data_IF_262151597636
#
_entry.id   IF_262151597636
#
_cell.length_a   1.000
_cell.length_b   1.000
_cell.length_c   1.000
_cell.angle_alpha   90.00
_cell.angle_beta   90.00
_cell.angle_gamma   90.00
#
_symmetry.space_group_name_H-M   'P 1'
#
loop_
_entity.id
_entity.type
_entity.pdbx_description
1 polymer ?
#
# COMPACT_ATOMS: atom_id res chain seq x y z
N UNK A 1 30.79 1.19 -4.17
CA UNK A 1 31.12 0.89 -2.84
C UNK A 1 30.36 -0.85 -2.47
N UNK A 2 30.49 -1.87 -2.37
CA UNK A 2 29.88 -2.63 -2.44
C UNK A 2 28.34 -2.92 -1.38
N UNK A 3 27.58 -3.61 -2.04
CA UNK A 3 26.05 -4.06 -1.39
C UNK A 3 26.36 -4.87 -0.58
N UNK A 4 27.08 -4.46 0.50
CA UNK A 4 26.78 -6.41 1.52
C UNK A 4 25.37 -6.66 1.78
N UNK A 5 25.04 -7.71 1.45
CA UNK A 5 24.07 -8.55 1.40
C UNK A 5 23.27 -9.04 2.88
N UNK A 6 22.58 -7.67 3.39
CA UNK A 6 22.70 -7.60 4.83
C UNK A 6 20.90 -8.42 5.27
N UNK A 7 21.44 -10.01 5.06
CA UNK A 7 20.37 -11.33 5.63
C UNK A 7 20.45 -10.84 6.99
N UNK A 8 19.88 -9.91 7.95
CA UNK A 8 20.27 -10.26 9.41
C UNK A 8 19.00 -8.61 9.44
N UNK A 9 17.41 -9.02 9.91
CA UNK A 9 17.25 -7.99 10.29
C UNK A 9 16.24 -7.63 11.35
N UNK A 10 16.72 -8.49 12.70
CA UNK A 10 16.06 -8.59 13.96
C UNK A 10 15.97 -7.25 14.50
N UNK A 11 15.23 -6.58 14.07
CA UNK A 11 14.86 -5.22 14.54
C UNK A 11 13.55 -5.41 15.73
N UNK A 12 14.00 -5.34 16.88
CA UNK A 12 13.48 -5.21 18.24
C UNK A 12 12.39 -5.85 18.22
N UNK A 13 12.57 -7.83 18.46
CA UNK A 13 11.22 -8.45 19.12
C UNK A 13 10.28 -8.72 17.49
N UNK A 14 10.69 -8.90 16.54
CA UNK A 14 9.70 -8.60 15.16
C UNK A 14 10.35 -10.34 14.82
N UNK A 15 9.95 -11.08 14.52
CA UNK A 15 10.82 -12.34 13.52
C UNK A 15 9.76 -12.90 12.40
N UNK A 16 10.32 -12.25 11.39
CA UNK A 16 9.72 -12.77 9.94
C UNK A 16 9.26 -14.36 9.93
N UNK A 17 8.65 -15.11 9.59
CA UNK A 17 8.60 -16.60 9.81
C UNK A 17 8.30 -16.91 8.47
N UNK A 18 7.79 -16.08 7.91
CA UNK A 18 7.69 -16.82 6.00
C UNK A 18 7.12 -15.98 5.10
N UNK A 19 8.26 -15.75 4.15
CA UNK A 19 7.91 -14.94 3.13
C UNK A 19 7.28 -15.64 1.71
N UNK A 20 6.29 -15.19 0.72
CA UNK A 20 5.79 -16.09 -0.30
C UNK A 20 5.41 -15.14 -1.39
N UNK A 21 5.09 -15.30 -2.11
CA UNK A 21 4.67 -14.46 -3.44
C UNK A 21 3.25 -15.25 -3.86
N UNK A 22 2.20 -14.05 -3.77
CA UNK A 22 0.86 -14.31 -4.41
C UNK A 22 0.78 -14.08 -5.33
N UNK A 23 -0.11 -14.86 -5.98
CA UNK A 23 -0.76 -14.61 -7.50
C UNK A 23 -2.12 -14.23 -7.26
N UNK A 24 -2.24 -13.83 -8.22
CA UNK A 24 -3.62 -13.53 -8.58
C UNK A 24 -4.32 -14.66 -9.15
N UNK A 25 -5.48 -14.62 -8.07
CA UNK A 25 -6.65 -15.90 -7.96
C UNK A 25 -8.00 -15.61 -8.28
N UNK A 26 -8.87 -16.06 -9.83
CA UNK A 26 -9.72 -15.33 -10.22
C UNK A 26 -10.81 -16.66 -9.94
N UNK A 27 -11.97 -16.03 -9.29
CA UNK A 27 -13.04 -16.94 -8.74
C UNK A 27 -13.99 -17.07 -10.07
N UNK A 28 -14.35 -18.01 -11.27
CA UNK A 28 -15.68 -18.21 -11.76
C UNK A 28 -15.52 -18.45 -13.11
N UNK A 29 -14.53 -18.13 -14.04
CA UNK A 29 -14.16 -18.06 -15.43
C UNK A 29 -12.84 -18.42 -15.73
N UNK A 30 -12.36 -19.74 -16.47
CA UNK A 30 -11.10 -19.83 -17.64
C UNK A 30 -11.27 -18.72 -18.64
N UNK A 31 -11.73 -17.89 -18.74
CA UNK A 31 -10.80 -17.01 -19.77
C UNK A 31 -9.72 -16.41 -19.18
N UNK A 32 -8.75 -16.83 -20.17
CA UNK A 32 -7.73 -17.48 -19.84
C UNK A 32 -6.36 -16.48 -18.88
N UNK A 33 -5.72 -17.00 -18.02
CA UNK A 33 -4.57 -16.11 -17.47
C UNK A 33 -3.43 -15.83 -18.09
N UNK A 34 -3.70 -16.66 -19.41
CA UNK A 34 -2.75 -16.25 -20.13
C UNK A 34 -3.07 -14.91 -21.28
N UNK A 35 -4.01 -14.57 -21.22
CA UNK A 35 -4.39 -13.45 -22.26
C UNK A 35 -4.10 -11.51 -21.08
N UNK A 36 -4.06 -11.71 -20.03
CA UNK A 36 -3.33 -10.74 -19.00
C UNK A 36 -2.23 -10.66 -18.75
N UNK A 37 -1.44 -11.58 -18.98
CA UNK A 37 0.02 -11.85 -18.75
C UNK A 37 0.36 -10.83 -20.39
N UNK A 38 1.11 -10.20 -20.06
CA UNK A 38 2.24 -8.92 -20.80
C UNK A 38 1.28 -7.44 -21.38
N UNK A 39 -0.17 -7.38 -20.55
CA UNK A 39 -0.39 -6.12 -21.12
C UNK A 39 0.82 -4.88 -20.35
N UNK A 40 0.74 -3.97 -20.40
CA UNK A 40 1.50 -2.74 -20.68
C UNK A 40 0.81 -1.61 -19.88
N UNK A 41 0.81 -1.19 -18.94
CA UNK A 41 -0.30 -0.52 -18.46
C UNK A 41 0.81 0.85 -18.17
N UNK A 42 0.46 1.97 -18.98
CA UNK A 42 1.70 3.45 -19.26
C UNK A 42 1.10 4.07 -17.85
N UNK A 43 2.25 4.99 -17.34
CA UNK A 43 1.86 5.96 -16.20
C UNK A 43 1.68 6.85 -16.77
N UNK A 44 0.66 7.28 -16.04
CA UNK A 44 0.04 9.23 -15.94
C UNK A 44 1.25 10.19 -15.44
N UNK A 45 0.95 11.25 -16.15
CA UNK A 45 1.95 12.67 -15.24
C UNK A 45 1.64 12.25 -13.68
N UNK A 46 0.83 12.06 -13.53
CA UNK A 46 0.32 12.10 -11.74
C UNK A 46 1.20 10.73 -11.08
N UNK A 47 1.16 10.10 -11.57
CA UNK A 47 1.65 8.51 -11.61
C UNK A 47 3.36 8.86 -11.83
N UNK A 48 3.97 9.76 -12.70
CA UNK A 48 5.67 9.58 -13.11
C UNK A 48 5.97 10.29 -11.66
N UNK A 49 5.67 11.81 -11.36
CA UNK A 49 6.00 11.75 -9.77
C UNK A 49 5.87 11.68 -8.79
N UNK A 50 5.09 10.32 -8.74
CA UNK A 50 4.94 9.56 -7.45
C UNK A 50 6.09 8.24 -7.26
N UNK A 51 6.60 8.12 -8.93
CA UNK A 51 8.18 7.35 -8.87
C UNK A 51 9.29 7.68 -7.47
N UNK A 52 9.45 9.27 -7.28
CA UNK A 52 10.36 9.36 -5.97
C UNK A 52 9.82 9.59 -4.86
N UNK A 53 8.51 9.06 -4.86
CA UNK A 53 7.79 8.94 -3.42
C UNK A 53 7.95 7.43 -2.61
N UNK A 54 8.17 6.98 -1.61
CA UNK A 54 8.38 5.86 -0.55
C UNK A 54 6.73 5.17 -0.96
N UNK A 55 6.36 3.86 -0.87
CA UNK A 55 5.50 2.81 -1.11
C UNK A 55 4.01 3.99 -0.06
N UNK A 56 3.05 4.03 -0.34
CA UNK A 56 1.78 4.13 0.33
C UNK A 56 1.43 2.80 1.31
N UNK A 57 2.08 3.33 2.73
CA UNK A 57 1.72 2.02 3.94
C UNK A 57 0.92 2.37 4.62
N UNK A 58 -0.05 1.58 4.87
CA UNK A 58 -1.12 1.48 6.25
C UNK A 58 -1.45 -0.07 6.60
N UNK A 59 -1.65 0.34 7.90
CA UNK A 59 -2.16 -1.12 8.30
C UNK A 59 -3.29 -1.13 9.63
N UNK A 60 -3.86 -2.01 9.87
CA UNK A 60 -4.58 -2.26 10.74
C UNK A 60 -4.24 -2.79 12.10
N UNK A 61 -4.69 -2.31 13.43
CA UNK A 61 -4.07 -3.05 14.29
C UNK A 61 -5.71 -3.95 14.98
N UNK A 62 -5.58 -5.38 14.73
CA UNK A 62 -6.73 -5.95 15.28
C UNK A 62 -6.59 -6.75 16.60
N UNK A 63 -7.55 -7.18 17.59
CA UNK A 63 -7.74 -8.00 18.27
C UNK A 63 -7.26 -9.49 18.25
N UNK A 64 -7.05 -10.03 18.83
CA UNK A 64 -7.05 -11.80 18.44
C UNK A 64 -8.11 -12.81 18.08
N UNK A 65 -7.97 -13.25 16.60
CA UNK A 65 -9.33 -13.60 16.61
C UNK A 65 -9.74 -14.91 17.99
N UNK A 66 -11.29 -15.07 18.04
CA UNK A 66 -11.63 -15.54 19.34
C UNK A 66 -11.43 -16.91 19.33
N UNK A 67 -11.02 -17.44 18.41
CA UNK A 67 -10.32 -18.87 18.33
C UNK A 67 -8.25 -18.89 18.56
N UNK A 68 -7.85 -18.97 20.04
CA UNK A 68 -7.32 -18.63 20.73
C UNK A 68 -6.07 -19.55 21.05
N UNK A 69 -5.51 -20.58 19.81
CA UNK A 69 -4.83 -21.31 19.82
C UNK A 69 -3.48 -21.34 18.54
N UNK A 70 -2.93 -21.81 18.47
CA UNK A 70 -1.63 -21.77 17.76
C UNK A 70 -2.10 -22.09 16.03
N UNK A 71 -3.18 -23.46 16.06
CA UNK A 71 -3.89 -23.58 14.49
C UNK A 71 -4.59 -22.62 14.05
N UNK A 72 -5.48 -22.04 15.00
CA UNK A 72 -6.47 -20.86 14.51
C UNK A 72 -5.30 -19.38 13.92
N UNK A 73 -4.36 -19.49 14.52
CA UNK A 73 -3.20 -18.79 13.96
C UNK A 73 -2.83 -18.88 12.04
N UNK A 74 -2.66 -19.75 12.19
CA UNK A 74 -1.68 -20.11 10.75
C UNK A 74 -2.80 -20.20 10.02
N UNK A 75 -4.44 -20.84 10.30
CA UNK A 75 -5.17 -20.92 9.60
C UNK A 75 -5.93 -19.81 9.40
N UNK A 76 -5.53 -18.52 10.06
CA UNK A 76 -5.87 -16.96 9.77
C UNK A 76 -4.69 -16.40 8.84
N UNK A 77 -3.56 -16.72 8.76
CA UNK A 77 -3.02 -16.48 8.33
C UNK A 77 -2.47 -17.01 6.93
N UNK A 78 -3.33 -18.37 6.58
CA UNK A 78 -3.31 -18.82 5.40
C UNK A 78 -4.83 -18.37 4.80
N UNK A 79 -5.75 -17.88 5.31
CA UNK A 79 -7.51 -17.67 4.75
C UNK A 79 -6.79 -16.22 4.32
N UNK A 80 -6.30 -15.20 4.92
CA UNK A 80 -5.61 -13.98 4.67
C UNK A 80 -4.56 -13.86 3.17
N UNK A 81 -3.95 -14.72 3.25
CA UNK A 81 -2.94 -14.54 1.78
C UNK A 81 -4.01 -15.51 0.70
N UNK A 82 -5.16 -16.48 1.27
CA UNK A 82 -5.92 -16.86 -0.05
C UNK A 82 -6.79 -15.82 -0.73
N UNK A 83 -7.59 -15.12 0.65
CA UNK A 83 -8.38 -13.83 0.06
C UNK A 83 -7.59 -12.63 -0.29
N UNK A 84 -6.18 -12.65 0.32
CA UNK A 84 -5.69 -11.15 -0.95
C UNK A 84 -5.14 -12.15 -2.29
N UNK A 85 -4.99 -12.93 -2.29
CA UNK A 85 -4.95 -14.20 -3.58
C UNK A 85 -5.90 -13.51 -4.71
N UNK A 86 -6.96 -13.47 -3.60
CA UNK A 86 -8.59 -13.05 -4.95
C UNK A 86 -9.26 -11.79 -4.86
N UNK A 87 -8.71 -10.91 -4.09
CA UNK A 87 -7.93 -9.37 -4.24
C UNK A 87 -7.61 -8.97 -5.42
N UNK A 88 -6.34 -9.73 -5.31
CA UNK A 88 -5.48 -9.61 -6.37
C UNK A 88 -5.65 -9.78 -7.63
N UNK A 89 -6.82 -10.98 -7.67
CA UNK A 89 -7.18 -10.94 -8.97
C UNK A 89 -8.20 -9.92 -9.97
N UNK A 90 -8.80 -9.04 -8.74
CA UNK A 90 -9.35 -7.90 -9.32
C UNK A 90 -8.59 -6.71 -9.47
N UNK A 91 -7.51 -6.36 -8.99
CA UNK A 91 -6.71 -5.69 -9.07
C UNK A 91 -5.27 -6.17 -9.73
N UNK A 92 -5.50 -6.93 -10.87
CA UNK A 92 -4.15 -7.72 -11.18
C UNK A 92 -3.02 -7.10 -11.79
N UNK A 93 -3.26 -5.63 -12.13
CA UNK A 93 -1.75 -5.01 -12.57
C UNK A 93 -1.20 -4.76 -11.01
N UNK A 94 -1.16 -4.53 -9.96
CA UNK A 94 -0.68 -5.23 -9.08
C UNK A 94 0.23 -6.05 -8.75
N UNK A 95 0.29 -7.27 -9.43
CA UNK A 95 0.51 -8.62 -9.40
C UNK A 95 2.13 -8.27 -10.60
N UNK A 96 1.86 -7.20 -10.87
CA UNK A 96 2.88 -6.92 -12.29
C UNK A 96 4.43 -6.30 -11.69
N UNK A 97 5.03 -6.01 -12.34
CA UNK A 97 6.31 -4.83 -12.48
C UNK A 97 6.37 -3.74 -13.19
N UNK A 98 6.84 -2.73 -12.26
CA UNK A 98 7.50 -1.49 -13.32
C UNK A 98 8.42 -1.98 -13.86
N UNK A 99 8.75 -0.96 -15.05
CA UNK A 99 10.07 -1.46 -16.02
C UNK A 99 10.34 -0.22 -17.25
N UNK A 100 11.14 -0.20 -17.28
CA UNK A 100 12.02 0.61 -17.70
C UNK A 100 12.58 0.43 -19.14
N UNK A 101 12.44 1.88 -19.91
CA UNK A 101 12.84 1.61 -21.01
C UNK A 101 13.86 3.46 -21.45
N UNK A 102 15.07 3.47 -21.20
CA UNK A 102 16.43 4.24 -21.67
C UNK A 102 16.64 4.43 -23.24
N UNK A 103 16.13 5.10 -23.81
CA UNK A 103 16.37 5.71 -24.78
C UNK A 103 16.77 7.11 -25.46
N UNK A 104 18.05 7.46 -26.29
CA UNK A 104 17.79 8.35 -26.57
C UNK A 104 17.96 9.21 -25.48
N UNK A 105 18.37 9.91 -24.90
CA UNK A 105 18.40 10.57 -23.08
C UNK A 105 16.79 10.63 -22.77
N UNK A 106 16.29 10.02 -23.22
CA UNK A 106 14.83 9.82 -22.29
C UNK A 106 14.60 8.78 -21.75
N UNK A 107 14.03 8.40 -20.63
CA UNK A 107 13.16 7.24 -19.86
C UNK A 107 11.91 7.44 -19.78
N UNK A 108 11.66 6.05 -20.32
CA UNK A 108 9.91 5.74 -20.14
C UNK A 108 9.65 4.38 -18.64
N UNK A 109 8.85 4.94 -18.58
CA UNK A 109 7.92 3.84 -17.24
C UNK A 109 6.68 3.67 -17.39
N UNK A 110 6.58 2.41 -17.30
CA UNK A 110 5.37 1.34 -17.40
C UNK A 110 5.30 0.07 -16.28
N UNK A 111 4.03 -0.10 -16.12
CA UNK A 111 3.68 -1.31 -15.33
C UNK A 111 3.37 -2.16 -16.11
N UNK A 112 4.02 -3.19 -16.05
CA UNK A 112 4.14 -4.90 -16.78
C UNK A 112 3.12 -5.73 -15.95
N UNK A 113 1.74 -5.73 -16.29
CA UNK A 113 1.08 -6.60 -15.50
C UNK A 113 1.37 -8.33 -15.77
N UNK A 114 2.66 -8.95 -15.56
CA UNK A 114 3.10 -9.62 -15.71
C UNK A 114 2.90 -10.90 -14.64
N UNK A 115 1.95 -10.54 -13.66
CA UNK A 115 1.66 -11.85 -12.93
C UNK A 115 2.14 -12.74 -12.16
N UNK A 116 3.24 -12.18 -12.26
CA UNK A 116 4.57 -12.99 -11.40
C UNK A 116 4.32 -12.76 -9.47
N UNK A 117 2.86 -11.91 -9.20
CA UNK A 117 2.78 -11.96 -8.01
C UNK A 117 2.89 -10.56 -6.80
N UNK A 118 2.53 -10.49 -5.89
CA UNK A 118 2.99 -9.78 -4.57
C UNK A 118 3.41 -10.17 -3.46
N UNK A 119 4.30 -9.93 -2.77
CA UNK A 119 4.98 -10.51 -1.66
C UNK A 119 3.77 -10.56 -0.15
N UNK A 120 3.86 -11.77 0.21
CA UNK A 120 2.78 -12.06 1.74
C UNK A 120 3.77 -12.18 2.63
N UNK A 121 4.40 -11.83 3.55
CA UNK A 121 5.09 -12.03 4.56
C UNK A 121 3.99 -11.82 5.93
N UNK A 122 4.74 -13.07 6.72
CA UNK A 122 3.97 -13.89 7.87
C UNK A 122 5.28 -13.18 8.72
N UNK A 123 4.97 -12.70 10.16
CA UNK A 123 5.82 -12.23 11.19
C UNK A 123 5.22 -12.70 12.07
N UNK A 124 5.90 -12.17 13.62
CA UNK A 124 5.82 -13.17 14.94
C UNK A 124 6.03 -11.33 15.72
N UNK A 125 5.37 -11.04 16.56
CA UNK A 125 6.33 -10.22 17.78
C UNK A 125 5.46 -10.41 18.90
N UNK A 126 6.47 -11.59 19.51
CA UNK A 126 5.58 -11.79 20.63
C UNK A 126 5.54 -11.10 22.10
N UNK A 127 6.44 -10.36 22.33
CA UNK A 127 6.85 -9.31 23.11
C UNK A 127 6.02 -8.32 23.00
N UNK A 128 5.37 -7.79 21.85
CA UNK A 128 4.51 -6.46 21.71
C UNK A 128 2.98 -6.62 21.78
N UNK A 129 2.41 -5.88 22.16
CA UNK A 129 0.88 -6.10 22.45
C UNK A 129 0.45 -5.00 21.90
N UNK A 130 -0.79 -5.17 21.49
CA UNK A 130 -2.03 -4.28 21.07
C UNK A 130 -1.50 -2.71 21.56
N UNK A 131 -1.70 -2.81 23.47
CA UNK A 131 -1.56 -1.49 23.77
C UNK A 131 -0.22 -0.65 23.15
N UNK A 132 0.72 -1.55 23.69
CA UNK A 132 1.98 -0.70 23.13
C UNK A 132 1.79 -0.13 22.21
N UNK A 133 1.25 -0.43 20.77
CA UNK A 133 1.06 0.01 19.59
C UNK A 133 -0.01 1.15 20.03
N UNK A 134 -1.11 0.77 20.60
CA UNK A 134 -1.90 2.09 20.21
C UNK A 134 -2.29 2.79 21.62
N UNK A 135 -1.57 3.18 22.77
CA UNK A 135 -1.37 3.88 24.25
C UNK A 135 -0.87 4.38 23.71
N UNK A 136 0.42 4.71 23.05
CA UNK A 136 1.23 6.31 22.91
C UNK A 136 0.52 6.90 21.77
N UNK A 137 0.60 8.33 22.25
CA UNK A 137 0.81 9.17 21.50
C UNK A 137 1.40 9.26 20.06
N UNK A 138 2.51 8.93 20.48
CA UNK A 138 4.25 8.51 19.05
C UNK A 138 4.06 7.28 18.41
N UNK A 139 4.60 6.95 18.07
CA UNK A 139 4.14 5.94 16.94
C UNK A 139 5.90 4.73 17.90
N UNK A 140 5.56 3.89 18.02
CA UNK A 140 6.47 3.11 18.44
C UNK A 140 7.42 2.94 17.09
N UNK A 141 8.91 2.56 17.65
CA UNK A 141 9.67 2.97 16.84
C UNK A 141 9.23 1.24 15.66
N UNK A 142 9.13 -0.08 16.69
CA UNK A 142 8.52 -1.13 16.21
C UNK A 142 7.75 -0.96 14.88
N UNK A 143 6.71 -0.35 15.17
CA UNK A 143 5.62 -0.17 13.99
C UNK A 143 5.97 -0.58 12.97
N UNK A 144 7.24 0.61 12.34
CA UNK A 144 7.60 0.36 11.11
C UNK A 144 8.30 -1.21 10.59
N UNK A 145 8.63 -1.86 11.59
CA UNK A 145 9.25 -3.64 11.16
C UNK A 145 7.97 -4.31 11.13
N UNK A 146 7.01 -3.30 10.98
CA UNK A 146 5.30 -4.40 10.46
C UNK A 146 5.14 -4.30 9.12
N UNK A 147 5.77 -3.51 8.74
CA UNK A 147 5.46 -2.81 7.02
C UNK A 147 6.45 -3.47 6.35
N UNK A 148 6.06 -4.23 4.96
CA UNK A 148 6.85 -4.87 3.95
C UNK A 148 7.41 -3.65 3.22
N UNK A 149 8.44 -3.93 2.82
CA UNK A 149 9.37 -3.03 1.47
C UNK A 149 9.57 -1.46 1.91
N UNK A 150 9.79 -1.30 3.39
CA UNK A 150 9.99 -0.40 3.53
C UNK A 150 11.22 1.01 3.31
N UNK A 151 10.29 1.97 3.23
CA UNK A 151 11.37 3.17 2.33
C UNK A 151 11.96 2.83 1.33
N UNK A 152 11.12 1.84 0.39
CA UNK A 152 11.42 1.48 -0.91
C UNK A 152 10.50 2.48 -2.01
N UNK A 153 11.68 3.14 -2.87
CA UNK A 153 10.79 3.94 -3.73
C UNK A 153 10.68 3.60 -5.03
N UNK A 154 9.70 3.85 -5.92
CA UNK A 154 8.66 3.66 -7.22
C UNK A 154 9.94 3.17 -8.10
N UNK A 155 11.13 4.14 -8.29
CA UNK A 155 12.21 4.08 -9.26
C UNK A 155 13.51 3.17 -8.92
N UNK A 156 13.30 2.77 -7.61
CA UNK A 156 14.67 1.87 -7.42
C UNK A 156 13.89 0.31 -7.50
N UNK A 157 12.46 0.44 -7.59
CA UNK A 157 11.68 -1.13 -7.65
C UNK A 157 11.35 -1.23 -9.31
N UNK A 158 11.22 -0.11 -9.42
CA UNK A 158 11.75 -0.49 -11.31
C UNK A 158 12.93 -0.75 -11.72
N UNK A 159 13.65 -0.19 -11.00
CA UNK A 159 15.78 -0.68 -11.11
C UNK A 159 15.75 -1.91 -10.94
N UNK A 160 14.99 -2.68 -9.99
CA UNK A 160 15.22 -4.26 -9.01
C UNK A 160 14.52 -4.81 -9.69
N UNK A 161 12.93 -4.77 -10.78
CA UNK A 161 12.11 -5.55 -10.64
C UNK A 161 11.57 -5.91 -9.71
N UNK A 162 11.57 -4.79 -8.81
CA UNK A 162 10.64 -5.53 -7.11
C UNK A 162 8.93 -5.35 -7.39
N UNK A 163 8.50 -6.30 -6.50
CA UNK A 163 6.86 -6.19 -6.50
C UNK A 163 6.10 -5.15 -6.03
N UNK A 164 5.21 -4.37 -7.25
CA UNK A 164 4.26 -2.90 -6.59
C UNK A 164 3.40 -3.32 -5.58
N UNK A 165 3.44 -4.06 -4.86
CA UNK A 165 2.45 -4.71 -3.88
C UNK A 165 3.42 -5.70 -3.21
N UNK A 166 2.84 -5.53 -1.62
CA UNK A 166 3.41 -6.26 -0.44
C UNK A 166 2.26 -6.02 0.78
N UNK A 167 2.44 -7.31 1.16
CA UNK A 167 1.20 -7.45 2.66
C UNK A 167 2.34 -8.11 3.40
N UNK A 168 1.64 -7.45 5.12
CA UNK A 168 2.66 -8.44 5.95
C UNK A 168 1.11 -8.79 6.91
N UNK A 169 1.14 -9.76 7.40
CA UNK A 169 0.24 -10.53 8.78
C UNK A 169 1.43 -10.15 9.70
N UNK A 170 1.39 -9.53 10.91
CA UNK A 170 2.18 -9.54 12.47
C UNK A 170 1.23 -10.18 12.91
N UNK A 171 1.31 -11.01 13.88
CA UNK A 171 1.05 -11.80 15.05
C UNK A 171 1.71 -11.11 16.41
N UNK A 172 1.01 -10.38 17.12
CA UNK A 172 1.32 -9.88 18.72
C UNK A 172 1.27 -10.53 19.53
N UNK A 173 1.38 -10.45 20.98
CA UNK A 173 0.84 -11.51 22.29
C UNK A 173 -0.62 -10.91 22.24
N UNK A 174 -1.27 -10.27 22.24
CA UNK A 174 -2.81 -10.30 22.47
C UNK A 174 -3.36 -9.77 20.76
N UNK A 175 -2.72 -9.69 19.42
CA UNK A 175 -3.42 -9.12 18.29
C UNK A 175 -2.86 -9.52 17.25
N UNK A 176 -3.42 -8.87 16.13
CA UNK A 176 -2.75 -9.13 15.48
C UNK A 176 -2.50 -7.29 14.30
N UNK A 177 -1.44 -7.14 13.58
CA UNK A 177 -1.37 -6.34 12.63
C UNK A 177 -1.20 -6.85 11.33
N UNK A 178 -2.08 -6.24 10.51
CA UNK A 178 -2.84 -6.75 9.15
C UNK A 178 -1.65 -5.20 8.34
N UNK A 179 -0.74 -5.05 7.79
CA UNK A 179 0.27 -3.87 7.03
C UNK A 179 -0.13 -4.24 5.05
N UNK A 180 -0.67 -3.31 5.02
CA UNK A 180 0.25 -3.26 3.00
C UNK A 180 0.81 -2.29 2.46
N UNK A 181 1.76 -2.44 1.38
CA UNK A 181 2.53 -1.37 1.05
C UNK A 181 2.32 -1.42 -0.28
N UNK A 182 2.40 -0.81 -0.97
CA UNK A 182 1.75 -0.11 -2.47
C UNK A 182 2.62 1.18 -3.06
N UNK A 183 2.93 0.70 -4.16
CA UNK A 183 3.88 1.79 -4.87
C UNK A 183 3.19 2.62 -5.55
N UNK A 184 3.57 3.86 -4.59
CA UNK A 184 2.54 5.17 -4.95
C UNK A 184 2.60 5.56 -6.35
N UNK A 185 3.73 5.25 -7.03
CA UNK A 185 3.64 5.27 -8.69
C UNK A 185 2.66 4.22 -9.49
N UNK A 186 1.81 3.95 -8.98
CA UNK A 186 0.70 3.02 -9.38
C UNK A 186 -0.63 3.14 -8.87
N UNK A 187 -0.62 3.34 -7.72
CA UNK A 187 -1.80 3.88 -7.09
C UNK A 187 -1.59 4.86 -6.05
N UNK A 188 -2.81 5.82 -5.93
CA UNK A 188 -3.04 6.72 -4.85
C UNK A 188 -3.32 5.91 -3.36
N UNK A 189 -3.96 6.60 -2.61
CA UNK A 189 -4.43 6.35 -1.88
C UNK A 189 -5.70 5.98 -1.58
N UNK A 190 -6.47 6.22 -2.51
CA UNK A 190 -8.37 5.89 -3.08
C UNK A 190 -8.14 4.61 -3.17
N UNK A 191 -7.14 4.69 -4.18
CA UNK A 191 -7.12 3.09 -5.07
C UNK A 191 -6.74 2.10 -3.84
N UNK A 192 -5.54 2.39 -3.08
CA UNK A 192 -5.00 1.94 -2.15
C UNK A 192 -5.75 0.95 -0.77
N UNK A 193 -7.05 1.84 -0.72
CA UNK A 193 -8.42 1.86 0.08
C UNK A 193 -9.08 0.67 -0.07
N UNK A 194 -9.18 1.00 -1.88
CA UNK A 194 -10.20 0.41 -2.39
C UNK A 194 -9.69 -1.27 -2.56
N UNK A 195 -8.34 -1.59 -2.71
CA UNK A 195 -7.81 -2.66 -2.47
C UNK A 195 -8.12 -3.45 -0.80
N UNK A 196 -7.63 -2.52 -0.30
CA UNK A 196 -7.29 -2.95 1.17
C UNK A 196 -9.17 -3.47 1.50
N UNK A 197 -10.12 -3.00 1.16
CA UNK A 197 -11.73 -2.65 2.07
C UNK A 197 -11.87 -3.91 0.98
N UNK A 198 -11.82 -4.19 -0.54
CA UNK A 198 -12.24 -5.49 -1.38
C UNK A 198 -11.52 -6.78 -0.64
N UNK A 199 -10.14 -6.87 -0.43
CA UNK A 199 -9.38 -7.98 0.69
C UNK A 199 -10.14 -8.16 1.70
N UNK A 200 -10.38 -7.07 2.60
CA UNK A 200 -10.98 -7.29 3.93
C UNK A 200 -12.40 -7.69 3.65
N UNK A 201 -13.37 -7.25 2.62
CA UNK A 201 -14.69 -7.96 2.00
C UNK A 201 -14.58 -9.39 1.68
N UNK A 202 -13.32 -9.97 1.14
CA UNK A 202 -12.72 -10.85 0.46
C UNK A 202 -12.46 -12.02 1.40
N UNK A 203 -11.76 -12.06 2.87
CA UNK A 203 -11.31 -12.57 3.84
C UNK A 203 -12.53 -12.33 4.55
N UNK A 204 -13.66 -11.78 4.62
CA UNK A 204 -14.83 -12.21 5.94
C UNK A 204 -15.55 -13.20 5.11
N UNK A 205 -16.29 -13.23 3.52
CA UNK A 205 -16.87 -13.70 2.81
C UNK A 205 -15.90 -14.51 2.38
N UNK A 206 -16.83 -16.19 2.26
CA UNK A 206 -16.45 -17.37 1.75
C UNK A 206 -15.40 -17.07 -0.03
N UNK A 207 -15.08 -18.17 -0.70
CA UNK A 207 -14.67 -18.06 -1.67
C UNK A 207 -15.73 -18.18 -2.97
N UNK A 208 -16.95 -18.22 -2.63
CA UNK A 208 -18.22 -18.12 -3.79
C UNK A 208 -19.14 -16.76 -3.58
N UNK A 209 -19.24 -16.39 -2.48
CA UNK A 209 -19.67 -15.44 -1.99
C UNK A 209 -19.47 -14.04 -3.07
N UNK A 210 -20.33 -13.41 -3.60
CA UNK A 210 -20.74 -11.65 -4.45
C UNK A 210 -20.24 -10.77 -3.27
N UNK A 211 -19.66 -9.85 -3.72
CA UNK A 211 -18.93 -8.81 -2.98
C UNK A 211 -19.57 -7.21 -3.31
N UNK A 212 -20.11 -6.46 -2.12
CA UNK A 212 -20.24 -5.85 -2.50
C UNK A 212 -19.71 -4.07 -3.19
N UNK A 213 -17.85 -4.40 -2.85
CA UNK A 213 -17.46 -3.55 -3.46
C UNK A 213 -17.00 -3.82 -4.91
N UNK A 214 -17.32 -2.83 -5.78
CA UNK A 214 -17.32 -2.34 -7.13
C UNK A 214 -16.24 -2.73 -7.75
N UNK A 215 -15.70 -3.11 -9.08
CA UNK A 215 -14.49 -3.60 -9.62
C UNK A 215 -13.68 -2.03 -9.31
N UNK A 216 -12.36 -2.31 -9.56
CA UNK A 216 -11.26 -1.04 -10.10
C UNK A 216 -11.56 -0.97 -11.76
N UNK A 217 -11.11 0.33 -11.92
CA UNK A 217 -11.45 1.08 -13.23
C UNK A 217 -10.03 1.07 -13.35
N UNK A 218 -9.29 -0.22 -14.03
CA UNK A 218 -7.87 -0.02 -14.50
C UNK A 218 -7.30 0.64 -15.78
N UNK A 219 -8.41 1.14 -16.67
CA UNK A 219 -8.39 1.69 -17.19
C UNK A 219 -8.17 3.27 -17.85
N UNK A 220 -6.56 3.93 -17.62
CA UNK A 220 -5.88 5.28 -17.35
C UNK A 220 -6.30 5.87 -18.16
N UNK A 221 -6.92 7.73 -17.88
CA UNK A 221 -7.23 8.79 -18.54
C UNK A 221 -5.79 9.74 -19.01
N UNK A 222 -5.44 9.80 -20.12
CA UNK A 222 -4.13 10.68 -20.40
C UNK A 222 -5.10 12.28 -20.97
N UNK A 223 -4.67 13.48 -20.45
CA UNK A 223 -4.85 14.32 -21.38
C UNK A 223 -4.24 14.18 -22.68
N UNK A 224 -5.29 14.70 -23.99
CA UNK A 224 -4.87 14.63 -25.46
C UNK A 224 -3.63 14.96 -25.74
N UNK A 225 -2.88 15.95 -25.10
CA UNK A 225 -1.73 16.41 -25.97
C UNK A 225 -0.43 15.64 -25.25
N UNK A 226 -0.75 14.69 -24.22
CA UNK A 226 0.07 14.01 -23.47
C UNK A 226 0.91 12.65 -24.28
N UNK A 227 1.97 12.65 -24.77
CA UNK A 227 2.75 11.78 -25.34
C UNK A 227 2.76 9.60 -24.37
N UNK A 228 1.83 8.73 -25.13
CA UNK A 228 2.15 7.72 -24.30
C UNK A 228 2.43 6.49 -24.75
N UNK A 229 3.67 6.12 -24.23
CA UNK A 229 4.65 6.31 -23.03
C UNK A 229 5.05 8.17 -23.09
N UNK A 230 5.21 8.85 -21.91
CA UNK A 230 5.31 9.93 -21.67
C UNK A 230 6.93 9.82 -21.36
N UNK A 231 7.91 10.57 -22.49
CA UNK A 231 9.25 10.45 -22.76
C UNK A 231 9.75 11.15 -21.35
N UNK A 232 10.57 11.06 -20.18
CA UNK A 232 10.98 11.56 -18.71
C UNK A 232 12.68 12.15 -19.37
N UNK A 233 12.74 13.70 -19.32
CA UNK A 233 14.15 14.10 -20.01
C UNK A 233 14.85 13.50 -18.85
N UNK A 234 15.39 12.64 -18.76
CA UNK A 234 16.57 11.76 -17.92
C UNK A 234 17.48 11.01 -18.91
N UNK A 235 18.51 11.15 -19.01
CA UNK A 235 19.49 10.02 -19.18
C UNK A 235 19.26 8.58 -18.85
N UNK A 236 18.92 8.51 -17.68
CA UNK A 236 19.23 7.39 -16.98
C UNK A 236 17.93 7.14 -16.12
N UNK A 237 17.72 6.30 -15.26
CA UNK A 237 16.33 6.22 -14.43
C UNK A 237 17.52 6.44 -12.66
N UNK A 238 17.85 6.52 -12.52
CA UNK A 238 18.96 6.64 -11.34
C UNK A 238 19.40 8.39 -11.51
N UNK A 239 18.78 9.14 -12.30
CA UNK A 239 19.05 10.62 -12.29
C UNK A 239 17.35 10.70 -11.76
N UNK A 240 16.65 10.08 -11.94
CA UNK A 240 15.01 10.55 -11.23
C UNK A 240 14.96 10.57 -9.80
N UNK A 241 15.77 9.45 -9.19
CA UNK A 241 16.15 8.96 -8.26
C UNK A 241 16.65 10.41 -7.02
N UNK A 242 15.48 11.09 -6.45
CA UNK A 242 15.99 11.98 -5.11
C UNK A 242 15.63 11.46 -3.80
N UNK A 243 17.33 11.37 -3.49
CA UNK A 243 16.94 10.38 -1.99
C UNK A 243 16.45 11.58 -1.04
N UNK A 244 15.37 11.78 -0.58
CA UNK A 244 14.65 12.57 0.66
C UNK A 244 15.31 11.69 2.12
N UNK A 245 16.23 12.92 2.85
CA UNK A 245 16.92 12.16 3.93
C UNK A 245 16.11 12.59 5.08
N UNK A 246 14.73 12.22 5.53
CA UNK A 246 13.84 12.10 6.54
C UNK A 246 15.15 12.75 7.65
N UNK A 247 14.59 14.02 8.16
CA UNK A 247 14.80 14.74 9.07
C UNK A 247 14.43 13.57 10.45
N UNK A 248 15.63 13.30 11.50
CA UNK A 248 15.25 12.89 12.89
C UNK A 248 13.36 13.29 13.21
N UNK A 249 12.53 12.99 13.04
CA UNK A 249 11.10 12.72 13.17
C UNK A 249 10.63 11.73 14.25
N UNK A 250 9.39 12.57 15.29
CA UNK A 250 8.71 11.32 15.63
C UNK A 250 7.48 11.63 15.46
N UNK A 251 6.69 10.83 14.79
CA UNK A 251 5.52 10.76 14.43
C UNK A 251 4.25 10.50 15.72
N UNK A 252 3.34 10.67 15.62
CA UNK A 252 2.15 11.36 16.46
C UNK A 252 0.89 10.90 15.76
N UNK A 253 0.00 11.22 16.72
CA UNK A 253 -1.42 10.94 16.27
C UNK A 253 -2.10 11.83 17.44
N UNK A 254 -2.93 13.23 16.79
CA UNK A 254 -3.87 13.83 17.51
C UNK A 254 -5.17 13.75 17.34
N UNK A 255 -5.91 13.36 18.43
CA UNK A 255 -7.22 13.23 18.30
C UNK A 255 -7.77 14.93 18.32
N UNK A 256 -8.74 14.56 17.37
CA UNK A 256 -10.03 15.31 17.32
C UNK A 256 -10.78 15.14 17.15
N UNK A 257 -11.57 15.17 18.56
CA UNK A 257 -13.55 15.03 18.82
C UNK A 257 -14.44 15.77 18.25
N UNK A 258 -14.85 15.09 17.36
CA UNK A 258 -16.66 15.60 17.41
C UNK A 258 -17.39 16.71 17.52
N UNK A 259 -16.53 17.16 18.75
CA UNK A 259 -17.13 18.20 19.70
C UNK A 259 -15.83 19.15 19.67
N UNK A 260 -14.58 18.89 19.57
CA UNK A 260 -13.09 19.95 19.34
C UNK A 260 -13.95 20.54 17.56
N UNK A 261 -13.78 19.51 16.58
CA UNK A 261 -13.83 19.70 15.47
C UNK A 261 -15.41 20.63 14.98
N UNK A 262 -16.52 20.62 16.15
CA UNK A 262 -17.87 21.66 15.87
C UNK A 262 -17.01 23.02 16.62
N UNK A 263 -16.54 22.94 17.25
CA UNK A 263 -16.01 24.14 17.74
C UNK A 263 -15.07 24.96 17.08
N UNK A 264 -14.11 24.24 16.45
CA UNK A 264 -13.22 25.17 15.40
C UNK A 264 -14.01 25.24 14.21
N UNK A 265 -14.81 24.60 13.47
CA UNK A 265 -15.46 25.58 12.67
C UNK A 265 -16.57 26.39 12.45
N UNK A 266 -17.02 26.18 13.79
CA UNK A 266 -18.00 28.02 14.79
C UNK A 266 -16.78 28.81 15.01
N UNK A 267 -16.22 28.93 15.77
CA UNK A 267 -14.69 29.72 15.38
C UNK A 267 -14.43 30.55 14.06
N UNK A 268 -13.92 29.34 13.33
CA UNK A 268 -13.71 30.17 11.79
C UNK A 268 -14.74 30.78 11.03
N UNK A 269 -16.39 30.28 11.63
CA UNK A 269 -17.31 30.92 10.86
C UNK A 269 -17.71 32.26 11.06
N UNK A 270 -17.38 32.61 13.02
CA UNK A 270 -17.62 33.62 13.12
C UNK A 270 -16.23 34.83 12.64
N UNK A 271 -14.45 34.24 12.73
CA UNK A 271 -13.82 34.95 12.50
C UNK A 271 -14.43 35.69 10.72
N UNK A 272 -14.94 34.48 9.91
CA UNK A 272 -14.69 34.82 8.49
C UNK A 272 -16.09 35.94 8.35
N UNK A 273 -17.32 35.57 9.30
CA UNK A 273 -18.31 36.58 9.34
C UNK A 273 -17.82 38.32 9.75
N UNK A 274 -17.07 38.25 10.72
CA UNK A 274 -16.59 39.23 11.36
C UNK A 274 -15.67 39.88 10.06
N UNK A 275 -14.86 39.50 9.09
CA UNK A 275 -13.81 40.32 8.37
C UNK A 275 -14.87 40.83 7.49
N UNK A 276 -15.86 40.48 7.05
CA UNK A 276 -16.66 41.48 5.98
C UNK A 276 -16.83 40.24 4.55
N UNK A 277 -16.44 39.33 4.95
CA UNK A 277 -16.40 38.05 3.84
C UNK A 277 -17.17 37.39 3.30
N UNK A 278 -17.93 37.70 2.24
CA UNK A 278 -19.67 36.97 2.29
C UNK A 278 -19.16 35.33 2.09
N UNK A 279 -18.34 34.50 2.55
CA UNK A 279 -18.09 33.37 2.11
C UNK A 279 -19.35 32.34 2.96
N UNK A 280 -19.94 31.52 2.23
CA UNK A 280 -20.58 30.40 3.01
C UNK A 280 -20.32 29.75 3.90
N UNK A 281 -20.86 29.27 4.97
CA UNK A 281 -20.85 28.99 6.37
C UNK A 281 -20.01 27.38 6.01
N UNK A 282 -18.96 27.47 7.01
CA UNK A 282 -18.50 25.92 6.78
C UNK A 282 -19.48 25.19 7.39
N UNK A 283 -20.02 24.42 6.90
CA UNK A 283 -20.93 23.27 6.92
C UNK A 283 -20.42 22.15 8.04
N UNK A 284 -20.94 21.48 8.84
CA UNK A 284 -21.33 20.26 9.86
C UNK A 284 -21.56 18.96 9.17
N UNK A 285 -20.53 18.51 8.55
CA UNK A 285 -21.24 17.11 7.91
C UNK A 285 -21.35 15.96 9.35
#
# INVERSE_FOLDING_TARGET
MALEDSTDTSSAGVCVVSRRTVQPSRSGEATSAVELKGETVHLTPWDLQMLTVDYIQKGVLLPNPPTGDGDGRERLVGSLASSFARALGRFYPFAGRLAVEERQGTVTVSLRCTGEGAEFVHAVAPGITVADVAASTYVPRVVWSFFPLDGLVGADAAAGSRPVLAAQVTELADGVFVAMSLSHGVADGTAFWHLFNTWSEMSRTGADAEISTPPPVLERWFPDACPVPIPLPFAKLDDIVRRFECPPVQECFFHFSAERVKNLKARANAEAAGAGAGSAPISSL
#
